data_IF_697558014265
#
_entry.id   IF_697558014265
#
_cell.length_a   1.000
_cell.length_b   1.000
_cell.length_c   1.000
_cell.angle_alpha   90.00
_cell.angle_beta   90.00
_cell.angle_gamma   90.00
#
_symmetry.space_group_name_H-M   'P 1'
#
loop_
_entity.id
_entity.type
_entity.pdbx_description
1 polymer ?
#
# COMPACT_ATOMS: atom_id res chain seq x y z
N UNK A 1 5.83 25.66 42.11
CA UNK A 1 5.47 24.90 41.75
C UNK A 1 5.25 24.18 39.78
N UNK A 2 5.83 24.74 39.05
CA UNK A 2 5.65 24.60 37.91
C UNK A 2 7.09 24.04 37.51
N UNK A 3 8.06 24.02 38.46
CA UNK A 3 9.11 23.22 37.70
C UNK A 3 9.36 21.99 37.46
N UNK A 4 8.64 20.71 37.96
CA UNK A 4 8.28 19.64 38.40
C UNK A 4 7.48 19.01 36.25
N UNK A 5 6.85 19.45 36.07
CA UNK A 5 5.57 19.60 34.91
C UNK A 5 7.03 19.52 33.72
N UNK A 6 7.79 20.27 33.51
CA UNK A 6 8.53 20.63 32.20
C UNK A 6 9.88 19.62 32.21
N UNK A 7 10.18 18.96 33.68
CA UNK A 7 11.14 18.58 33.24
C UNK A 7 10.66 16.74 32.84
N UNK A 8 9.38 16.91 33.61
CA UNK A 8 8.61 15.52 32.87
C UNK A 8 8.11 15.43 31.67
N UNK A 9 7.83 16.84 31.36
CA UNK A 9 7.50 16.85 29.72
C UNK A 9 8.31 16.60 28.98
N UNK A 10 9.65 16.92 29.15
CA UNK A 10 11.59 16.88 28.40
C UNK A 10 11.39 15.40 28.42
N UNK A 11 11.14 14.32 29.61
CA UNK A 11 11.70 13.42 29.82
C UNK A 11 11.02 12.42 28.94
N UNK A 12 9.73 12.61 28.99
CA UNK A 12 8.51 12.11 28.44
C UNK A 12 8.62 12.05 26.81
N UNK A 13 9.16 13.21 26.29
CA UNK A 13 9.70 13.72 24.68
C UNK A 13 10.59 12.99 24.23
N UNK A 14 11.64 12.68 25.05
CA UNK A 14 13.09 12.36 25.12
C UNK A 14 12.46 10.76 24.63
N UNK A 15 11.51 10.14 25.99
CA UNK A 15 11.47 8.86 25.42
C UNK A 15 10.64 8.41 24.36
N UNK A 16 10.04 9.29 24.06
CA UNK A 16 9.40 8.70 22.79
C UNK A 16 9.75 8.77 21.37
N UNK A 17 10.57 9.87 21.49
CA UNK A 17 11.69 10.02 20.04
C UNK A 17 12.55 8.79 20.20
N UNK A 18 13.34 8.54 21.39
CA UNK A 18 13.92 7.36 21.33
C UNK A 18 13.39 5.84 20.93
N UNK A 19 12.12 6.28 21.66
CA UNK A 19 10.93 5.22 21.12
C UNK A 19 10.61 5.12 19.78
N UNK A 20 10.71 5.87 18.90
CA UNK A 20 10.43 5.90 17.68
C UNK A 20 11.59 5.60 17.02
N UNK A 21 12.78 6.33 17.38
CA UNK A 21 13.87 5.83 16.73
C UNK A 21 14.43 4.76 16.83
N UNK A 22 14.34 3.68 17.32
CA UNK A 22 13.80 2.68 18.02
C UNK A 22 13.30 1.88 16.99
N UNK A 23 12.06 2.19 17.20
CA UNK A 23 11.09 1.78 16.38
C UNK A 23 11.63 1.77 14.63
N UNK A 24 11.52 3.15 14.18
CA UNK A 24 12.55 3.53 12.80
C UNK A 24 13.67 2.24 12.18
N UNK A 25 14.24 2.08 13.41
CA UNK A 25 15.64 1.30 12.88
C UNK A 25 15.28 -0.38 13.06
N UNK A 26 14.35 -0.84 13.48
CA UNK A 26 13.96 -1.78 13.66
C UNK A 26 12.78 -2.57 12.27
N UNK A 27 12.29 -1.31 11.90
CA UNK A 27 11.61 -1.40 10.55
C UNK A 27 12.67 -1.65 9.30
N UNK A 28 12.99 -0.50 9.75
CA UNK A 28 14.70 -0.65 8.36
C UNK A 28 15.54 -1.81 8.51
N UNK A 29 15.72 -2.31 9.60
CA UNK A 29 16.63 -3.75 9.24
C UNK A 29 15.91 -5.16 8.81
N UNK A 30 14.32 -4.79 9.55
CA UNK A 30 13.40 -5.69 9.24
C UNK A 30 13.20 -5.64 7.20
N UNK A 31 12.86 -4.31 7.05
CA UNK A 31 12.96 -4.21 5.77
C UNK A 31 14.33 -4.85 4.52
N UNK A 32 15.32 -4.15 5.21
CA UNK A 32 16.31 -4.87 4.58
C UNK A 32 17.02 -6.08 4.53
N UNK A 33 16.43 -6.89 5.45
CA UNK A 33 16.54 -7.97 5.54
C UNK A 33 15.31 -8.87 4.43
N UNK A 34 14.03 -8.15 4.36
CA UNK A 34 13.39 -8.87 3.58
C UNK A 34 13.47 -8.80 1.55
N UNK A 35 13.87 -7.50 1.83
CA UNK A 35 13.56 -7.04 0.51
C UNK A 35 15.05 -6.36 0.06
N UNK A 36 16.12 -6.55 0.87
CA UNK A 36 17.05 -5.78 0.60
C UNK A 36 18.02 -6.39 -0.79
N UNK A 37 17.49 -7.65 -1.44
CA UNK A 37 17.68 -8.41 -2.54
C UNK A 37 17.01 -8.01 -3.98
N UNK A 38 15.60 -6.54 -3.44
CA UNK A 38 14.95 -6.32 -4.71
C UNK A 38 15.27 -5.11 -5.04
N UNK A 39 15.03 -4.10 -6.03
CA UNK A 39 15.50 -3.20 -6.75
C UNK A 39 13.90 -2.15 -6.96
N UNK A 40 14.39 -1.22 -6.67
CA UNK A 40 12.38 -0.08 -6.92
C UNK A 40 13.14 0.63 -8.24
N UNK A 41 11.95 0.26 -9.11
CA UNK A 41 12.29 1.38 -10.23
C UNK A 41 10.88 2.31 -10.47
N UNK A 42 11.33 3.44 -10.39
CA UNK A 42 9.57 4.12 -10.79
C UNK A 42 9.45 4.54 -12.12
N UNK A 43 8.44 4.51 -12.38
CA UNK A 43 8.14 4.89 -14.16
C UNK A 43 7.34 5.54 -14.10
N UNK A 44 6.92 6.26 -15.51
CA UNK A 44 6.16 7.32 -15.47
C UNK A 44 4.89 6.22 -16.70
N UNK A 45 5.35 5.43 -16.79
CA UNK A 45 4.31 4.26 -17.90
C UNK A 45 4.80 3.50 -17.16
N UNK A 46 3.73 2.03 -17.52
CA UNK A 46 3.50 1.08 -17.04
C UNK A 46 4.43 -0.05 -18.47
N UNK A 47 5.36 -0.48 -18.44
CA UNK A 47 5.84 -0.98 -19.33
C UNK A 47 4.61 -2.10 -19.54
N UNK A 48 4.55 -2.85 -21.12
CA UNK A 48 3.85 -3.40 -21.74
C UNK A 48 4.17 -5.07 -21.51
N UNK A 49 5.34 -4.86 -20.90
CA UNK A 49 5.84 -6.42 -20.59
C UNK A 49 4.55 -7.10 -19.48
N UNK A 50 4.10 -6.36 -18.03
CA UNK A 50 3.10 -6.52 -17.22
C UNK A 50 2.24 -7.02 -17.63
N UNK A 51 1.73 -6.91 -18.89
CA UNK A 51 0.32 -7.38 -19.81
C UNK A 51 0.73 -8.97 -19.64
N UNK A 52 1.54 -9.12 -19.89
CA UNK A 52 2.00 -10.96 -19.93
C UNK A 52 2.06 -11.36 -18.70
N UNK A 53 2.50 -11.06 -17.41
CA UNK A 53 2.66 -11.16 -16.13
C UNK A 53 1.81 -11.09 -15.47
N UNK A 54 0.55 -9.95 -15.79
CA UNK A 54 -1.00 -10.47 -15.12
C UNK A 54 -1.65 -11.25 -15.86
N UNK A 55 -2.01 -11.41 -17.36
CA UNK A 55 -2.46 -12.76 -18.05
C UNK A 55 -2.08 -14.13 -17.36
N UNK A 56 -1.13 -14.03 -16.68
CA UNK A 56 -0.32 -15.58 -16.23
C UNK A 56 -1.02 -15.86 -14.91
N UNK A 57 -2.23 -14.59 -14.61
CA UNK A 57 -2.99 -14.62 -12.97
C UNK A 57 -4.12 -15.56 -13.37
N UNK A 58 -4.39 -16.51 -12.60
CA UNK A 58 -4.96 -17.73 -12.66
C UNK A 58 -6.13 -17.53 -11.35
N UNK A 59 -7.00 -16.62 -11.41
CA UNK A 59 -8.07 -16.56 -10.50
C UNK A 59 -9.38 -16.55 -11.55
N UNK A 60 -10.56 -17.10 -10.40
CA UNK A 60 -11.82 -17.43 -11.50
C UNK A 60 -12.58 -16.15 -11.53
N UNK A 61 -12.32 -14.96 -10.55
CA UNK A 61 -12.95 -13.37 -10.61
C UNK A 61 -11.79 -13.23 -10.82
N UNK A 62 -11.40 -11.82 -11.47
CA UNK A 62 -9.99 -11.28 -11.87
C UNK A 62 -10.38 -9.57 -12.01
N UNK A 63 -10.04 -8.09 -11.20
CA UNK A 63 -9.90 -7.24 -11.66
C UNK A 63 -9.38 -6.77 -13.37
N UNK A 64 -9.87 -6.68 -13.96
CA UNK A 64 -9.01 -5.94 -15.23
C UNK A 64 -8.01 -5.14 -15.07
N UNK A 65 -7.05 -5.73 -15.32
CA UNK A 65 -5.94 -5.00 -14.92
C UNK A 65 -4.71 -5.23 -16.33
N UNK A 66 -4.04 -4.31 -16.40
CA UNK A 66 -3.43 -4.04 -17.62
C UNK A 66 -2.49 -2.75 -17.52
N UNK A 67 -1.20 -2.68 -18.79
CA UNK A 67 -0.63 -1.63 -18.91
C UNK A 67 -1.34 -0.15 -18.73
N UNK A 68 -2.54 -0.27 -20.44
CA UNK A 68 -2.98 0.58 -20.60
C UNK A 68 -4.48 1.06 -19.18
N UNK A 69 -4.85 0.02 -17.90
CA UNK A 69 -5.60 0.61 -17.34
C UNK A 69 -4.20 1.42 -16.03
N UNK A 70 -3.54 0.64 -15.31
CA UNK A 70 -2.31 1.74 -15.06
C UNK A 70 -1.82 2.90 -15.73
N UNK A 71 -1.36 2.95 -17.05
CA UNK A 71 -1.38 4.15 -17.59
C UNK A 71 -2.83 5.08 -17.53
N UNK A 72 -3.84 4.64 -17.39
CA UNK A 72 -5.29 5.62 -16.87
C UNK A 72 -5.08 5.99 -15.62
N UNK A 73 -4.64 5.18 -14.91
CA UNK A 73 -4.78 5.50 -13.22
C UNK A 73 -3.47 6.58 -13.39
N UNK A 74 -2.14 6.35 -13.69
CA UNK A 74 -1.49 7.63 -13.51
C UNK A 74 -1.75 9.11 -13.75
N UNK A 75 -2.58 8.87 -15.54
CA UNK A 75 -3.00 10.23 -15.56
C UNK A 75 -3.91 10.75 -14.99
N UNK A 76 -4.76 9.93 -14.77
CA UNK A 76 -6.67 10.60 -14.06
C UNK A 76 -5.75 11.37 -12.40
N UNK A 77 -4.75 11.61 -12.14
CA UNK A 77 -3.84 12.49 -11.03
C UNK A 77 -4.08 13.80 -11.44
N UNK A 78 -5.45 14.45 -10.88
CA UNK A 78 -6.00 15.48 -10.42
C UNK A 78 -4.44 16.56 -10.17
N UNK A 79 -3.86 17.18 -10.56
CA UNK A 79 -2.72 18.40 -10.10
C UNK A 79 -3.58 19.45 -9.45
N UNK A 80 -5.02 19.90 -9.02
CA UNK A 80 -6.10 20.63 -8.73
C UNK A 80 -5.97 20.16 -7.22
N UNK A 81 -6.12 18.82 -7.18
CA UNK A 81 -6.34 18.42 -5.88
C UNK A 81 -5.33 17.91 -5.50
N UNK A 82 -3.75 18.23 -5.49
CA UNK A 82 -2.23 18.27 -4.99
C UNK A 82 -2.45 16.87 -4.85
N UNK A 83 -3.21 15.79 -6.10
CA UNK A 83 -2.71 13.85 -5.92
C UNK A 83 -1.60 13.93 -6.51
N UNK A 84 -0.59 13.08 -6.33
CA UNK A 84 0.26 12.68 -7.30
C UNK A 84 0.49 11.55 -6.75
N UNK A 85 0.78 10.64 -7.97
CA UNK A 85 0.66 9.17 -8.14
C UNK A 85 2.00 8.17 -8.78
N UNK A 86 2.26 7.69 -8.48
CA UNK A 86 3.62 6.89 -8.78
C UNK A 86 3.74 5.63 -9.30
N UNK A 87 4.24 5.03 -10.49
CA UNK A 87 4.10 3.75 -10.57
C UNK A 87 5.44 2.76 -10.48
N UNK A 88 5.37 2.04 -9.40
CA UNK A 88 6.91 1.10 -8.57
C UNK A 88 6.78 0.13 -9.44
N UNK A 89 8.26 -0.32 -10.33
CA UNK A 89 8.28 -1.75 -10.63
C UNK A 89 9.31 -2.35 -9.94
N UNK A 90 9.45 -4.12 -9.54
CA UNK A 90 9.97 -3.81 -8.66
C UNK A 90 10.67 -5.51 -9.15
N UNK A 91 12.18 -5.07 -9.11
CA UNK A 91 12.97 -6.43 -9.90
C UNK A 91 13.94 -6.85 -8.91
N UNK A 92 14.24 -8.13 -9.26
CA UNK A 92 15.11 -8.85 -8.43
C UNK A 92 16.42 -8.58 -9.54
N UNK A 93 17.75 -8.67 -8.18
CA UNK A 93 18.96 -8.68 -8.67
C UNK A 93 19.30 -8.88 -10.17
N UNK A 94 18.64 -9.81 -10.48
CA UNK A 94 19.12 -10.48 -11.96
C UNK A 94 18.18 -9.74 -13.12
N UNK A 95 17.41 -8.50 -12.57
CA UNK A 95 16.08 -7.68 -13.50
C UNK A 95 14.88 -8.12 -13.87
N UNK A 96 14.86 -9.55 -13.45
CA UNK A 96 13.77 -9.84 -13.57
C UNK A 96 12.64 -9.19 -12.67
N UNK A 97 11.64 -8.58 -13.26
CA UNK A 97 9.96 -8.52 -12.85
C UNK A 97 9.70 -9.37 -11.73
N UNK A 98 9.58 -9.07 -10.49
CA UNK A 98 8.90 -9.51 -9.75
C UNK A 98 7.92 -9.41 -8.71
N UNK A 99 7.20 -7.65 -8.81
CA UNK A 99 6.07 -7.25 -8.40
C UNK A 99 5.93 -5.98 -9.18
N UNK A 100 4.88 -5.33 -8.93
CA UNK A 100 4.54 -3.21 -9.42
C UNK A 100 3.88 -3.25 -7.89
N UNK A 101 3.77 -1.94 -7.32
CA UNK A 101 2.98 -1.14 -7.00
C UNK A 101 2.97 0.31 -7.50
N UNK A 102 1.35 0.57 -7.46
CA UNK A 102 0.91 1.76 -7.44
C UNK A 102 1.11 2.78 -6.18
N UNK A 103 1.70 3.63 -5.65
CA UNK A 103 1.56 4.92 -4.34
C UNK A 103 1.15 5.97 -4.53
N UNK A 104 0.30 6.74 -4.28
CA UNK A 104 -0.35 8.11 -3.93
C UNK A 104 -0.32 8.92 -2.59
N UNK A 105 0.19 9.99 -2.85
CA UNK A 105 0.33 10.98 -2.01
C UNK A 105 -0.60 11.76 -1.65
N UNK A 106 -1.24 12.53 -1.39
CA UNK A 106 -2.58 13.37 -1.08
C UNK A 106 -2.21 14.76 0.18
N UNK A 107 -2.39 15.90 -0.21
CA UNK A 107 -2.04 16.93 0.64
C UNK A 107 -3.63 16.82 1.11
N UNK A 108 -4.22 16.68 2.80
CA UNK A 108 -5.45 16.58 3.93
C UNK A 108 -5.47 18.32 4.58
N UNK A 109 -6.24 19.18 4.25
CA UNK A 109 -6.22 20.57 4.79
C UNK A 109 -6.87 20.33 6.32
N UNK A 110 -7.79 18.98 6.29
CA UNK A 110 -7.90 18.24 7.54
C UNK A 110 -8.15 16.87 7.31
N UNK A 111 -7.20 16.10 7.65
CA UNK A 111 -7.20 14.49 7.25
C UNK A 111 -8.38 13.97 8.16
N UNK A 112 -8.91 14.11 8.78
CA UNK A 112 -10.10 13.67 10.34
C UNK A 112 -10.63 14.28 10.95
N UNK A 113 -12.12 14.04 11.61
CA UNK A 113 -12.91 14.82 12.40
C UNK A 113 -12.02 14.25 13.36
N UNK A 114 -10.83 14.04 14.14
CA UNK A 114 -10.14 14.33 15.38
C UNK A 114 -8.89 15.79 15.31
N UNK A 115 -9.13 15.99 13.79
CA UNK A 115 -8.22 17.71 14.12
C UNK A 115 -7.04 17.64 13.47
N UNK A 116 -6.56 16.43 12.82
CA UNK A 116 -5.35 16.49 12.10
C UNK A 116 -5.40 17.32 11.07
N UNK A 117 -4.91 18.57 10.44
CA UNK A 117 -4.55 19.61 9.48
C UNK A 117 -3.36 19.78 9.10
N UNK A 118 -3.45 19.88 8.18
CA UNK A 118 -2.13 20.03 6.78
C UNK A 118 -0.85 18.79 6.98
N UNK A 119 -1.91 17.92 6.66
CA UNK A 119 -1.32 16.39 6.19
C UNK A 119 -0.82 15.75 5.03
N UNK A 120 0.29 15.76 4.49
CA UNK A 120 0.69 14.80 3.54
C UNK A 120 0.45 13.05 3.73
N UNK A 121 -0.92 12.71 3.20
CA UNK A 121 -1.16 11.42 3.94
C UNK A 121 -0.13 10.75 2.19
N UNK A 122 0.26 9.13 2.43
CA UNK A 122 0.99 8.72 1.42
C UNK A 122 -0.21 6.91 1.55
N UNK A 123 -0.67 7.08 0.43
CA UNK A 123 -1.44 5.43 0.35
C UNK A 123 -0.50 4.15 -0.60
N UNK A 124 -0.98 3.12 -0.27
CA UNK A 124 -0.56 2.38 -1.42
C UNK A 124 -2.05 2.12 -1.74
N UNK A 125 -1.99 2.12 -3.21
CA UNK A 125 -3.42 2.42 -4.30
C UNK A 125 -3.26 1.23 -4.63
N UNK A 126 -2.49 0.31 -5.58
CA UNK A 126 -2.19 -0.84 -5.53
C UNK A 126 -1.57 -1.57 -5.76
N UNK A 127 -1.30 -2.90 -6.15
CA UNK A 127 -0.08 -3.88 -5.59
C UNK A 127 -0.54 -4.45 -6.62
N UNK A 128 0.74 -5.43 -6.97
CA UNK A 128 0.52 -6.84 -8.04
C UNK A 128 2.19 -7.58 -7.76
N UNK A 129 1.90 -8.91 -7.18
CA UNK A 129 2.66 -9.47 -7.17
C UNK A 129 3.00 -10.78 -8.61
N UNK A 130 4.02 -10.74 -9.16
CA UNK A 130 4.46 -11.64 -10.08
C UNK A 130 5.10 -12.73 -9.93
N UNK A 131 6.10 -12.71 -8.84
CA UNK A 131 6.64 -13.85 -8.86
C UNK A 131 6.57 -13.82 -7.16
N UNK A 132 5.88 -15.00 -6.63
CA UNK A 132 5.69 -15.05 -5.41
C UNK A 132 6.54 -15.85 -4.17
N UNK A 133 7.76 -16.42 -5.01
CA UNK A 133 9.12 -16.87 -4.77
C UNK A 133 9.86 -15.84 -4.25
N UNK A 134 9.71 -14.70 -4.80
CA UNK A 134 10.69 -13.19 -4.59
C UNK A 134 10.27 -12.46 -4.04
N UNK A 135 8.75 -11.90 -3.79
CA UNK A 135 8.41 -11.15 -2.89
C UNK A 135 6.78 -11.50 -3.19
N UNK A 136 6.37 -11.35 -1.51
CA UNK A 136 5.15 -11.64 -1.15
C UNK A 136 4.59 -10.27 -0.85
N UNK A 137 2.74 -10.25 -0.33
CA UNK A 137 2.11 -8.84 -0.64
C UNK A 137 2.43 -8.25 0.49
N UNK A 138 2.70 -9.09 2.03
CA UNK A 138 3.93 -8.00 2.78
C UNK A 138 4.87 -7.51 2.49
N UNK A 139 6.18 -7.91 1.83
CA UNK A 139 7.12 -7.63 0.94
C UNK A 139 6.69 -5.94 -0.04
N UNK A 140 6.21 -6.22 -0.42
CA UNK A 140 5.77 -5.34 -1.36
C UNK A 140 5.20 -3.96 -0.83
N UNK A 141 3.80 -4.33 -0.31
CA UNK A 141 3.58 -3.17 0.91
C UNK A 141 4.64 -2.76 1.97
N UNK A 142 5.87 -3.30 2.27
CA UNK A 142 7.02 -2.63 3.03
C UNK A 142 7.73 -2.12 2.07
N UNK A 143 8.30 -2.39 0.49
CA UNK A 143 8.59 -1.48 -0.42
C UNK A 143 7.88 -0.39 -0.57
N UNK A 144 6.61 -0.12 0.00
CA UNK A 144 5.62 0.96 -0.63
C UNK A 144 5.83 1.60 0.37
N UNK A 145 5.54 1.39 1.48
CA UNK A 145 6.12 2.04 2.92
C UNK A 145 6.95 2.65 2.81
N UNK A 146 8.42 2.04 2.50
CA UNK A 146 9.62 2.50 1.90
C UNK A 146 9.92 3.95 0.99
N UNK A 147 9.02 3.75 -0.27
CA UNK A 147 9.04 5.06 -1.20
C UNK A 147 7.74 5.84 -0.54
N UNK A 148 6.73 5.85 0.23
CA UNK A 148 6.31 6.69 0.55
C UNK A 148 6.97 7.69 1.55
N UNK A 149 7.67 7.35 2.39
CA UNK A 149 8.83 8.04 3.18
C UNK A 149 9.77 8.65 3.22
N UNK A 150 10.51 7.92 1.47
CA UNK A 150 11.22 8.51 0.78
C UNK A 150 10.61 10.02 -0.14
N UNK A 151 9.21 9.82 -0.40
CA UNK A 151 8.50 10.67 -0.66
C UNK A 151 8.05 12.23 -0.05
N UNK A 152 8.34 11.95 1.19
CA UNK A 152 7.90 12.91 2.15
C UNK A 152 6.57 13.03 2.39
N UNK A 153 5.89 12.03 2.82
CA UNK A 153 4.52 11.81 3.74
C UNK A 153 4.72 11.66 5.21
N UNK A 154 3.81 12.60 5.18
CA UNK A 154 3.87 12.71 7.17
C UNK A 154 3.22 10.99 7.62
N UNK A 155 1.95 10.73 6.92
CA UNK A 155 1.60 9.83 7.21
C UNK A 155 1.38 8.70 6.13
N UNK A 156 1.36 7.54 6.26
CA UNK A 156 0.92 6.57 5.01
C UNK A 156 0.15 5.68 5.92
N UNK A 157 -0.79 5.18 4.65
CA UNK A 157 -1.94 4.30 5.15
C UNK A 157 -1.66 3.01 3.70
N UNK A 158 -2.30 1.60 4.34
CA UNK A 158 -1.66 0.26 3.59
C UNK A 158 -3.02 -0.46 3.69
N UNK A 159 -3.59 -1.36 3.08
CA UNK A 159 -4.60 -2.11 3.06
C UNK A 159 -3.81 -3.42 3.40
N UNK A 160 -4.45 -3.91 4.65
CA UNK A 160 -4.14 -5.60 5.00
C UNK A 160 -4.81 -6.42 3.78
N UNK A 161 -4.21 -7.50 3.61
CA UNK A 161 -4.96 -8.51 2.45
C UNK A 161 -5.82 -9.46 3.25
N UNK A 162 -5.19 -10.04 4.49
CA UNK A 162 -5.57 -10.69 5.52
C UNK A 162 -5.39 -10.69 6.52
N UNK A 163 -5.67 -11.40 8.01
CA UNK A 163 -5.28 -11.22 9.32
C UNK A 163 -3.68 -11.51 9.80
N UNK A 164 -3.42 -12.54 8.88
CA UNK A 164 -1.63 -12.38 9.58
C UNK A 164 -0.96 -11.16 8.54
N UNK A 165 -1.06 -10.38 7.68
CA UNK A 165 -0.41 -9.15 7.37
C UNK A 165 -0.67 -8.39 8.18
N UNK A 166 -2.11 -8.53 8.62
CA UNK A 166 -2.92 -6.90 9.30
C UNK A 166 -1.71 -7.22 10.69
N UNK A 167 -1.72 -8.75 11.54
CA UNK A 167 -0.86 -8.92 12.60
C UNK A 167 0.54 -8.32 12.42
N UNK A 168 1.33 -8.16 10.98
CA UNK A 168 2.48 -8.30 10.93
C UNK A 168 2.56 -7.04 10.60
N UNK A 169 1.79 -6.03 9.92
CA UNK A 169 1.77 -4.35 10.24
C UNK A 169 1.62 -3.92 11.18
N UNK A 170 1.01 -4.69 12.12
CA UNK A 170 0.55 -4.18 13.80
C UNK A 170 2.09 -4.12 15.05
N UNK A 171 2.92 -4.92 14.58
CA UNK A 171 3.96 -5.57 15.00
C UNK A 171 5.21 -4.68 14.69
N UNK A 172 5.27 -3.75 13.72
CA UNK A 172 5.70 -2.97 12.83
C UNK A 172 5.27 -1.41 13.44
N UNK A 173 4.30 -1.43 14.01
CA UNK A 173 3.78 0.14 14.54
C UNK A 173 2.86 0.94 13.41
N UNK A 174 2.16 -0.06 13.02
CA UNK A 174 1.39 0.46 12.07
C UNK A 174 -0.20 -0.01 13.23
N UNK A 175 -1.16 1.48 12.91
CA UNK A 175 -2.54 1.57 13.83
C UNK A 175 -3.35 0.89 12.45
N UNK A 176 -4.17 0.23 13.40
CA UNK A 176 -5.90 0.00 12.38
C UNK A 176 -6.81 0.74 12.95
N UNK A 177 -6.93 1.37 11.68
CA UNK A 177 -7.79 2.93 11.83
C UNK A 177 -9.13 2.44 10.66
N UNK A 178 -9.09 1.65 10.09
CA UNK A 178 -10.42 1.48 9.52
C UNK A 178 -10.57 -0.35 9.10
N UNK A 179 -11.86 -0.64 8.49
CA UNK A 179 -12.03 -2.39 7.79
C UNK A 179 -12.30 -1.44 6.05
N UNK A 180 -12.31 -2.38 5.27
CA UNK A 180 -13.47 -2.15 4.12
C UNK A 180 -13.41 -3.28 3.61
N UNK A 181 -15.30 -4.01 3.68
CA UNK A 181 -16.12 -4.85 3.52
C UNK A 181 -16.29 -4.73 1.87
N UNK A 182 -15.96 -5.28 1.51
CA UNK A 182 -16.33 -5.90 -0.12
C UNK A 182 -17.41 -6.73 -0.78
N UNK A 183 -18.48 -6.65 -0.98
CA UNK A 183 -19.08 -7.67 -1.33
C UNK A 183 -20.11 -7.00 -2.73
N UNK A 184 -19.19 -8.50 -3.57
CA UNK A 184 -19.58 -8.58 -5.05
C UNK A 184 -20.35 -9.59 -4.92
N UNK A 185 -21.83 -8.86 -6.01
CA UNK A 185 -22.63 -10.23 -5.96
C UNK A 185 -22.69 -9.82 -7.67
N UNK A 186 -22.72 -11.62 -8.49
CA UNK A 186 -23.20 -11.85 -9.64
C UNK A 186 -24.62 -11.40 -9.96
N UNK A 187 -25.17 -10.68 -11.24
CA UNK A 187 -27.13 -10.58 -11.41
C UNK A 187 -26.81 -11.95 -11.74
N UNK A 188 -28.31 -12.55 -11.28
CA UNK A 188 -28.84 -13.97 -11.62
C UNK A 188 -28.68 -14.26 -13.15
N UNK A 189 -28.68 -13.53 -14.46
CA UNK A 189 -28.28 -13.46 -15.75
C UNK A 189 -27.25 -13.07 -15.97
N UNK A 190 -26.18 -13.42 -14.94
CA UNK A 190 -24.67 -13.24 -15.33
C UNK A 190 -23.86 -14.49 -15.60
N UNK A 191 -23.21 -15.08 -16.72
CA UNK A 191 -22.34 -16.27 -16.30
C UNK A 191 -21.58 -16.41 -15.37
N UNK A 192 -21.64 -15.36 -14.45
CA UNK A 192 -20.81 -15.62 -13.08
C UNK A 192 -21.89 -15.70 -11.42
N UNK A 193 -23.04 -15.75 -12.35
CA UNK A 193 -23.98 -16.46 -11.09
C UNK A 193 -23.93 -17.90 -11.00
N UNK A 194 -23.54 -18.41 -9.89
CA UNK A 194 -23.52 -19.62 -9.51
C UNK A 194 -22.31 -19.86 -8.55
N UNK A 195 -22.44 -21.36 -7.49
CA UNK A 195 -21.66 -21.76 -6.32
C UNK A 195 -20.50 -21.75 -6.79
N UNK A 196 -19.70 -21.99 -8.37
CA UNK A 196 -18.36 -22.23 -8.60
C UNK A 196 -17.91 -20.49 -8.53
N UNK A 197 -18.42 -19.31 -8.06
CA UNK A 197 -17.67 -18.44 -7.48
C UNK A 197 -18.64 -17.46 -6.32
N UNK A 198 -18.78 -18.54 -5.60
CA UNK A 198 -19.06 -18.15 -4.22
C UNK A 198 -17.58 -17.99 -2.84
N UNK A 199 -16.92 -19.07 -3.47
CA UNK A 199 -15.59 -19.14 -3.06
C UNK A 199 -14.43 -17.83 -3.00
N UNK A 200 -14.68 -17.09 -1.85
CA UNK A 200 -13.86 -15.72 -2.04
C UNK A 200 -11.75 -16.27 -2.33
N UNK A 201 -11.72 -16.91 -1.79
CA UNK A 201 -9.65 -17.65 -2.14
C UNK A 201 -9.76 -17.68 -3.55
N UNK A 202 -11.25 -17.47 -4.43
CA UNK A 202 -10.87 -18.09 -5.91
C UNK A 202 -10.56 -16.64 -6.88
N UNK A 203 -10.80 -15.21 -6.07
CA UNK A 203 -11.21 -14.10 -6.69
C UNK A 203 -9.94 -13.94 -6.59
N UNK A 204 -9.39 -12.47 -7.44
CA UNK A 204 -8.44 -11.93 -7.78
C UNK A 204 -9.02 -10.55 -7.28
N UNK A 205 -9.55 -10.16 -6.72
CA UNK A 205 -9.91 -8.08 -5.93
C UNK A 205 -9.10 -8.05 -4.93
N UNK A 206 -8.13 -7.51 -5.26
CA UNK A 206 -7.71 -6.79 -3.72
C UNK A 206 -8.52 -6.32 -2.88
N UNK A 207 -8.24 -6.05 -2.01
CA UNK A 207 -9.18 -4.97 -0.69
C UNK A 207 -8.77 -3.61 -1.77
N UNK A 208 -10.10 -2.52 -1.71
CA UNK A 208 -9.53 -1.40 -2.55
C UNK A 208 -8.98 -0.20 -1.70
N UNK A 209 -8.70 0.35 -2.09
CA UNK A 209 -7.59 1.66 -1.59
C UNK A 209 -8.30 2.29 -0.03
N UNK A 210 -7.49 2.66 0.91
CA UNK A 210 -7.81 3.47 1.88
C UNK A 210 -8.47 4.38 1.73
N UNK A 211 -8.62 5.25 0.11
CA UNK A 211 -9.30 6.33 0.01
C UNK A 211 -10.62 5.91 -1.28
N UNK A 212 -11.63 5.71 -0.43
CA UNK A 212 -12.96 5.69 -1.72
C UNK A 212 -12.49 5.84 -3.33
N UNK A 213 -12.24 4.33 -3.92
CA UNK A 213 -12.56 4.53 -5.48
C UNK A 213 -13.48 4.72 -5.68
N UNK A 214 -15.35 4.79 -5.13
CA UNK A 214 -16.47 5.07 -5.63
C UNK A 214 -17.43 6.23 -5.14
N UNK A 215 -16.29 7.18 -4.53
CA UNK A 215 -16.58 8.57 -4.26
C UNK A 215 -16.46 9.45 -5.44
#
# INVERSE_FOLDING_TARGET
RFLGEHVGAQIASTCADLGLAGQRMLLGAYMRRRTGHLRIETVDEAPREIDALLAQRNGRVVSHRSSTWMNWLLRIADPAEQREQRLCLVRAHDGHLVGAFMIRRRFHDTASSDGFRNVMLGSLKDHAVFDADQVDVLGLTMLALRELIAWGVDAAEVCATNDQDSRALRRLGLAQRGELHLVCHANPESPLYGNAFAERSAWWITPAEGDNFFN
#
